data_IF_419283978843
#
_entry.id   IF_419283978843
#
_cell.length_a   1.000
_cell.length_b   1.000
_cell.length_c   1.000
_cell.angle_alpha   90.00
_cell.angle_beta   90.00
_cell.angle_gamma   90.00
#
_symmetry.space_group_name_H-M   'P 1'
#
loop_
_entity.id
_entity.type
_entity.pdbx_description
1 polymer ?
#
# COMPACT_ATOMS: atom_id res chain seq x y z
N UNK A 1 -24.94 -5.42 -12.46
CA UNK A 1 -23.42 -5.12 -11.56
C UNK A 1 -22.70 -4.46 -12.17
N UNK A 2 -21.90 -3.48 -11.48
CA UNK A 2 -21.09 -2.56 -11.38
C UNK A 2 -20.18 -2.46 -12.18
N UNK A 3 -19.46 -2.08 -13.02
CA UNK A 3 -18.63 -2.19 -14.28
C UNK A 3 -17.17 -2.23 -13.07
N UNK A 4 -16.38 -3.83 -13.61
CA UNK A 4 -15.21 -3.68 -13.31
C UNK A 4 -14.13 -2.66 -13.18
N UNK A 5 -13.19 -2.54 -12.08
CA UNK A 5 -12.91 -1.09 -12.49
C UNK A 5 -11.36 -1.36 -12.83
N UNK A 6 -10.59 -0.87 -14.07
CA UNK A 6 -9.36 -1.36 -14.64
C UNK A 6 -8.68 0.05 -14.56
N UNK A 7 -7.09 0.12 -13.34
CA UNK A 7 -7.07 1.01 -13.29
C UNK A 7 -4.94 0.66 -12.81
N UNK A 8 -4.92 1.85 -12.44
CA UNK A 8 -3.54 1.89 -12.06
C UNK A 8 -3.35 3.00 -10.58
N UNK A 9 -2.38 2.69 -9.92
CA UNK A 9 -2.18 3.78 -9.25
C UNK A 9 -0.89 4.37 -8.68
N UNK A 10 -1.29 5.67 -7.89
CA UNK A 10 -0.09 6.36 -7.08
C UNK A 10 0.03 6.66 -5.95
N UNK A 11 0.83 7.12 -5.30
CA UNK A 11 1.48 7.84 -3.83
C UNK A 11 1.59 9.29 -3.88
N UNK A 12 1.28 10.05 -3.02
CA UNK A 12 1.46 11.75 -3.01
C UNK A 12 2.97 11.47 -2.72
N UNK A 13 3.40 11.40 -2.14
CA UNK A 13 5.16 11.23 -1.64
C UNK A 13 5.88 10.86 -3.08
N UNK A 14 5.38 9.82 -3.43
CA UNK A 14 6.37 9.07 -4.92
C UNK A 14 6.27 10.14 -5.90
N UNK A 15 4.80 10.51 -6.67
CA UNK A 15 4.75 11.46 -7.61
C UNK A 15 4.52 13.02 -7.33
N UNK A 16 4.05 13.06 -5.93
CA UNK A 16 3.73 14.67 -6.61
C UNK A 16 4.83 15.07 -6.56
N UNK A 17 5.59 15.24 -5.95
CA UNK A 17 6.96 16.78 -5.76
C UNK A 17 6.04 17.76 -5.25
N UNK A 18 6.33 19.42 -5.65
CA UNK A 18 6.24 20.36 -5.03
C UNK A 18 6.42 20.44 -3.34
N UNK A 19 7.21 19.81 -3.12
CA UNK A 19 7.51 19.01 -1.59
C UNK A 19 6.86 20.60 0.03
N UNK A 20 7.13 22.02 -0.91
CA UNK A 20 7.23 22.75 -0.29
C UNK A 20 6.16 24.09 -1.11
N UNK A 21 5.50 23.78 -1.59
CA UNK A 21 4.32 24.30 -2.00
C UNK A 21 3.42 25.10 -1.70
N UNK A 22 2.13 25.99 -1.97
CA UNK A 22 1.53 26.25 -1.53
C UNK A 22 0.66 26.20 -0.42
N UNK A 23 1.85 26.18 0.36
CA UNK A 23 1.79 26.03 1.80
C UNK A 23 1.39 24.50 2.73
N UNK A 24 2.24 23.53 1.66
CA UNK A 24 2.36 22.23 2.29
C UNK A 24 3.47 22.19 3.51
N UNK A 25 2.96 21.46 4.37
CA UNK A 25 3.67 21.09 5.46
C UNK A 25 4.77 20.40 5.52
N UNK A 26 5.95 20.19 6.36
CA UNK A 26 7.07 18.83 6.05
C UNK A 26 5.97 17.49 6.92
N UNK A 27 6.11 16.66 6.03
CA UNK A 27 5.99 14.94 6.55
C UNK A 27 7.52 14.90 7.09
N UNK A 28 6.82 13.45 7.54
CA UNK A 28 8.33 12.69 8.23
C UNK A 28 9.20 12.33 7.18
N UNK A 29 8.68 12.37 6.13
CA UNK A 29 9.54 11.76 4.58
C UNK A 29 10.43 12.59 3.92
N UNK A 30 9.77 14.16 4.13
CA UNK A 30 10.73 15.31 3.76
C UNK A 30 12.03 15.57 4.64
N UNK A 31 11.11 15.63 6.15
CA UNK A 31 12.53 15.47 7.13
C UNK A 31 13.75 14.91 6.76
N UNK A 32 13.28 13.35 6.49
CA UNK A 32 13.92 12.01 6.86
C UNK A 32 14.82 12.22 5.67
N UNK A 33 14.29 13.04 3.93
CA UNK A 33 15.05 12.87 2.77
C UNK A 33 16.21 14.08 2.62
N UNK A 34 15.60 14.84 4.01
CA UNK A 34 17.25 15.93 4.16
C UNK A 34 18.37 16.23 5.44
N UNK A 35 17.63 14.75 6.00
CA UNK A 35 18.91 14.37 7.24
C UNK A 35 20.25 13.62 6.48
N UNK A 36 21.08 13.78 7.54
CA UNK A 36 22.46 13.08 7.09
C UNK A 36 22.36 11.79 7.22
N UNK A 37 20.73 11.24 7.65
CA UNK A 37 20.53 9.36 7.13
C UNK A 37 19.51 9.21 5.66
N UNK A 38 19.87 9.75 4.74
CA UNK A 38 19.54 9.85 3.95
C UNK A 38 21.10 9.81 2.76
N UNK A 39 21.87 8.86 3.11
CA UNK A 39 23.20 8.73 2.43
C UNK A 39 22.97 8.94 0.78
N UNK A 40 21.96 8.67 0.12
CA UNK A 40 22.12 8.56 -1.23
C UNK A 40 21.55 10.11 -1.69
N UNK A 41 20.94 11.07 -1.10
CA UNK A 41 20.04 12.19 -1.22
C UNK A 41 19.66 12.45 -2.10
N UNK A 42 18.69 11.22 -2.33
CA UNK A 42 17.44 10.95 -3.43
C UNK A 42 16.49 11.62 -2.03
N UNK A 43 15.64 12.19 -2.63
CA UNK A 43 14.09 13.17 -2.29
C UNK A 43 13.24 12.92 -3.16
N UNK A 44 12.09 13.01 -3.01
CA UNK A 44 10.46 13.42 -3.47
C UNK A 44 10.55 14.83 -3.51
N UNK A 45 11.34 15.75 -4.16
CA UNK A 45 11.02 17.03 -3.81
C UNK A 45 10.41 17.17 -4.77
N UNK A 46 11.04 16.89 -6.18
CA UNK A 46 9.94 17.01 -7.70
C UNK A 46 9.61 15.61 -7.53
N UNK A 47 9.82 14.54 -7.16
CA UNK A 47 9.41 13.03 -8.05
C UNK A 47 9.23 13.08 -9.29
N UNK A 48 7.65 12.17 -9.65
CA UNK A 48 7.51 12.73 -11.24
C UNK A 48 7.03 13.83 -11.52
N UNK A 49 6.92 14.93 -10.34
CA UNK A 49 6.20 16.65 -10.83
C UNK A 49 4.56 16.31 -11.00
N UNK A 50 3.81 15.37 -10.82
CA UNK A 50 2.59 15.14 -10.60
C UNK A 50 1.97 16.06 -9.89
N UNK A 51 2.29 17.18 -9.39
CA UNK A 51 1.76 17.98 -8.76
C UNK A 51 1.30 19.02 -9.88
N UNK A 52 2.48 19.40 -10.91
CA UNK A 52 2.27 20.29 -11.85
C UNK A 52 1.90 19.90 -13.47
N UNK A 53 1.86 18.84 -13.58
CA UNK A 53 1.32 17.53 -14.46
C UNK A 53 0.40 16.28 -14.23
N UNK A 54 -0.35 16.52 -13.68
CA UNK A 54 -1.67 16.26 -13.07
C UNK A 54 -2.46 15.52 -14.34
N UNK A 55 -2.40 16.27 -14.95
CA UNK A 55 -3.57 16.29 -16.36
C UNK A 55 -3.09 16.03 -17.54
N UNK A 56 -1.78 16.14 -17.62
CA UNK A 56 -1.18 15.12 -18.52
C UNK A 56 -1.26 13.74 -18.25
N UNK A 57 -1.06 13.50 -17.22
CA UNK A 57 -1.03 11.82 -16.59
C UNK A 57 -2.29 11.45 -16.47
N UNK A 58 -3.32 12.40 -16.15
CA UNK A 58 -4.69 11.36 -16.05
C UNK A 58 -5.36 11.54 -17.67
N UNK A 59 -4.83 12.31 -18.24
CA UNK A 59 -5.53 12.45 -19.67
C UNK A 59 -4.65 10.73 -20.29
N UNK A 60 -3.47 10.62 -20.19
CA UNK A 60 -2.63 9.37 -20.97
C UNK A 60 -3.62 8.22 -19.84
N UNK A 61 -3.57 7.79 -18.50
CA UNK A 61 -4.36 6.94 -18.06
C UNK A 61 -6.05 6.71 -18.77
N UNK A 62 -6.55 7.75 -18.99
CA UNK A 62 -8.10 7.49 -19.77
C UNK A 62 -7.68 7.05 -21.51
N UNK A 63 -6.62 7.37 -22.24
CA UNK A 63 -6.65 7.32 -23.34
C UNK A 63 -6.20 5.86 -23.38
N UNK A 64 -5.30 4.90 -22.54
CA UNK A 64 -5.79 3.62 -21.79
C UNK A 64 -6.41 2.74 -22.01
N UNK A 65 -7.67 3.47 -21.80
CA UNK A 65 -8.98 2.65 -21.74
C UNK A 65 -8.78 2.33 -20.14
N UNK A 66 -8.17 2.69 -19.05
CA UNK A 66 -8.61 2.75 -18.24
C UNK A 66 -9.67 3.49 -17.66
N UNK A 67 -10.51 3.12 -16.59
CA UNK A 67 -11.79 4.01 -15.82
C UNK A 67 -11.59 4.00 -14.53
N UNK A 68 -10.49 3.67 -13.70
CA UNK A 68 -10.19 4.19 -12.61
C UNK A 68 -8.33 4.56 -12.14
N UNK A 69 -8.38 5.52 -11.18
CA UNK A 69 -7.26 5.88 -11.03
C UNK A 69 -7.36 6.08 -9.24
N UNK A 70 -6.55 5.22 -8.71
CA UNK A 70 -5.89 5.71 -7.64
C UNK A 70 -4.67 6.40 -7.30
N UNK A 71 -4.97 7.27 -6.07
CA UNK A 71 -3.84 7.95 -5.78
C UNK A 71 -4.20 8.23 -4.71
N UNK A 72 -3.09 8.76 -3.27
CA UNK A 72 -3.62 9.08 -2.08
C UNK A 72 -3.35 10.60 -2.21
N UNK A 73 -4.39 11.18 -1.16
CA UNK A 73 -3.62 12.90 -0.57
C UNK A 73 -2.93 12.43 0.46
N UNK A 74 -2.27 14.04 0.29
CA UNK A 74 -1.07 14.18 1.13
C UNK A 74 -1.73 15.11 2.54
N UNK A 75 -1.75 14.39 4.07
CA UNK A 75 -2.01 14.81 4.91
C UNK A 75 -1.52 16.49 5.36
N UNK A 76 -0.05 16.48 4.74
CA UNK A 76 0.63 17.92 5.16
C UNK A 76 0.23 18.43 4.12
N UNK A 77 -0.47 18.87 2.95
CA UNK A 77 -0.81 19.68 1.94
C UNK A 77 -2.37 20.13 2.50
N UNK A 78 -3.57 19.03 3.44
CA UNK A 78 -4.49 19.36 3.59
C UNK A 78 -4.22 20.31 5.06
N UNK A 79 -3.91 19.51 6.14
CA UNK A 79 -3.34 20.05 7.36
C UNK A 79 -2.08 20.27 7.33
N UNK A 80 -1.37 21.06 7.43
CA UNK A 80 0.38 21.28 6.99
C UNK A 80 0.79 20.79 8.54
N UNK A 81 0.67 21.32 9.65
CA UNK A 81 1.07 21.13 10.88
C UNK A 81 0.23 19.28 11.46
N UNK A 82 0.05 18.57 10.91
CA UNK A 82 -0.73 17.61 10.69
C UNK A 82 -2.41 17.67 11.73
N UNK A 83 -2.24 18.66 12.43
CA UNK A 83 -3.84 19.30 13.26
C UNK A 83 -4.31 20.48 13.17
N UNK A 84 -5.23 21.25 13.42
CA UNK A 84 -5.93 21.98 13.19
C UNK A 84 -6.09 23.35 12.01
N UNK A 85 -5.50 23.89 11.55
CA UNK A 85 -5.60 24.94 10.63
C UNK A 85 -5.48 24.20 9.06
N UNK A 86 -6.99 24.03 8.48
CA UNK A 86 -7.17 23.56 7.38
C UNK A 86 -6.19 24.71 5.84
N UNK A 87 -5.25 24.30 5.10
CA UNK A 87 -4.83 24.66 3.79
C UNK A 87 -5.74 24.63 2.98
N UNK A 88 -6.43 25.70 2.45
CA UNK A 88 -7.71 25.62 1.36
C UNK A 88 -6.50 25.23 0.01
N UNK A 89 -5.63 25.69 -0.53
CA UNK A 89 -4.43 25.71 -1.75
C UNK A 89 -4.33 24.08 -1.87
N UNK A 90 -4.07 23.02 -0.70
CA UNK A 90 -4.33 22.11 -0.75
C UNK A 90 -4.93 21.11 -1.27
N UNK A 91 -6.54 21.81 -0.53
CA UNK A 91 -7.79 21.32 -0.70
C UNK A 91 -8.13 21.51 -2.52
N UNK A 92 -7.81 22.83 -2.85
CA UNK A 92 -8.09 23.54 -4.62
C UNK A 92 -7.24 22.58 -5.42
N UNK A 93 -5.94 21.62 -4.40
CA UNK A 93 -5.16 20.89 -5.63
C UNK A 93 -5.63 19.65 -5.85
N UNK A 94 -6.23 18.66 -4.81
CA UNK A 94 -6.78 17.81 -4.86
C UNK A 94 -7.96 17.96 -5.74
N UNK A 95 -8.94 18.97 -5.80
CA UNK A 95 -10.01 19.48 -6.32
C UNK A 95 -10.04 19.38 -7.49
N UNK A 96 -8.64 19.82 -8.16
CA UNK A 96 -8.55 19.67 -9.93
C UNK A 96 -7.88 18.55 -10.30
N UNK A 97 -7.54 17.64 -9.69
CA UNK A 97 -6.66 16.21 -9.86
C UNK A 97 -8.11 15.91 -9.77
N UNK A 98 -9.19 15.30 -9.08
CA UNK A 98 -10.59 14.75 -8.91
C UNK A 98 -11.70 15.24 -10.31
N UNK A 99 -11.45 16.31 -10.49
CA UNK A 99 -12.19 17.15 -11.12
C UNK A 99 -12.04 16.69 -12.75
N UNK A 100 -10.80 16.37 -12.92
CA UNK A 100 -9.85 15.71 -14.18
C UNK A 100 -9.85 14.90 -14.27
N UNK A 101 -10.17 14.01 -13.26
CA UNK A 101 -10.57 12.50 -13.29
C UNK A 101 -12.11 12.28 -13.95
N UNK A 102 -13.01 13.03 -13.68
CA UNK A 102 -14.15 12.94 -13.82
C UNK A 102 -14.03 13.40 -15.52
N UNK A 103 -13.60 14.33 -15.53
CA UNK A 103 -13.84 15.43 -16.80
C UNK A 103 -13.20 14.07 -17.93
N UNK A 104 -11.95 13.10 -17.94
CA UNK A 104 -11.65 12.33 -18.93
C UNK A 104 -12.32 10.42 -18.14
N UNK A 105 -13.55 10.81 -17.50
CA UNK A 105 -14.38 9.46 -16.82
C UNK A 105 -13.77 8.23 -16.27
N UNK A 106 -12.55 9.06 -15.75
CA UNK A 106 -11.72 7.95 -15.07
C UNK A 106 -12.65 7.96 -13.02
N UNK A 107 -12.64 7.09 -12.52
CA UNK A 107 -13.44 7.22 -11.49
C UNK A 107 -12.28 7.28 -10.82
N UNK A 108 -12.43 8.49 -9.52
CA UNK A 108 -11.43 8.81 -8.72
C UNK A 108 -11.82 7.70 -7.27
N UNK A 109 -10.18 7.03 -7.08
CA UNK A 109 -10.27 6.05 -6.17
C UNK A 109 -9.41 6.36 -4.91
N UNK A 110 -9.53 7.06 -3.90
CA UNK A 110 -8.77 7.84 -2.94
C UNK A 110 -8.64 7.57 -1.44
N UNK A 111 -7.26 7.33 -1.17
CA UNK A 111 -6.24 7.09 -0.07
C UNK A 111 -5.96 8.07 0.59
N UNK A 112 -6.37 7.97 1.74
CA UNK A 112 -6.54 9.17 3.01
C UNK A 112 -4.93 9.22 3.64
N UNK A 113 -4.42 8.24 3.68
CA UNK A 113 -2.91 8.30 4.34
C UNK A 113 -2.35 7.10 3.49
N UNK A 114 -0.48 7.36 3.19
CA UNK A 114 0.12 6.58 2.61
C UNK A 114 1.46 7.16 3.14
N UNK A 115 1.27 6.62 4.48
CA UNK A 115 2.93 6.68 5.17
C UNK A 115 3.60 7.99 4.80
N UNK A 116 2.79 9.14 4.60
CA UNK A 116 3.61 10.55 4.38
C UNK A 116 3.05 11.58 5.90
N UNK A 117 3.27 10.94 7.35
CA UNK A 117 2.94 11.74 8.36
C UNK A 117 3.10 13.06 8.85
N UNK A 118 2.29 13.77 8.89
CA UNK A 118 3.21 14.94 9.54
C UNK A 118 4.02 15.49 9.77
N UNK A 119 4.97 15.98 9.97
CA UNK A 119 6.65 15.95 11.19
C UNK A 119 5.95 16.21 12.62
N UNK A 120 5.23 16.94 12.17
CA UNK A 120 4.80 17.91 14.05
C UNK A 120 3.85 16.91 14.61
N UNK A 121 3.80 15.65 14.28
CA UNK A 121 3.15 14.34 14.73
C UNK A 121 3.69 12.95 14.75
N UNK A 122 4.69 13.01 13.98
CA UNK A 122 6.35 12.10 13.99
C UNK A 122 6.94 12.65 15.16
N UNK A 123 6.96 14.01 15.60
CA UNK A 123 8.02 14.36 16.75
C UNK A 123 7.13 14.35 17.99
N UNK A 124 5.87 14.17 17.98
CA UNK A 124 5.22 13.66 19.03
C UNK A 124 5.06 12.11 19.80
N UNK A 125 5.75 11.06 18.69
CA UNK A 125 6.04 10.13 18.76
C UNK A 125 4.83 8.85 17.61
N UNK A 126 4.75 9.75 16.89
CA UNK A 126 3.97 9.12 15.79
C UNK A 126 2.82 8.15 15.83
N UNK A 127 2.83 7.17 14.95
CA UNK A 127 1.91 5.79 15.12
C UNK A 127 2.04 5.34 16.59
N UNK A 128 2.83 5.48 17.19
CA UNK A 128 2.87 4.82 18.88
C UNK A 128 2.07 6.02 19.81
N UNK A 129 1.66 7.22 19.27
CA UNK A 129 0.71 7.62 20.22
C UNK A 129 -0.39 8.33 19.45
N UNK A 130 -1.51 7.32 20.53
CA UNK A 130 -2.90 7.30 20.51
C UNK A 130 -3.15 8.91 20.09
N UNK A 131 -2.79 9.75 20.18
CA UNK A 131 -3.36 11.30 19.83
C UNK A 131 -3.21 11.05 18.27
N UNK A 132 -2.01 10.44 17.28
CA UNK A 132 -2.12 10.60 16.05
C UNK A 132 -3.16 9.68 15.41
N UNK A 133 -3.74 8.35 16.33
CA UNK A 133 -5.29 8.22 15.19
C UNK A 133 -6.55 8.89 15.22
N UNK A 134 -6.18 9.68 16.56
CA UNK A 134 -7.68 10.97 16.77
C UNK A 134 -7.17 11.69 15.83
N UNK A 135 -6.00 12.30 15.34
CA UNK A 135 -5.76 12.95 14.43
C UNK A 135 -5.82 12.80 13.09
N UNK A 136 -5.57 11.76 12.85
CA UNK A 136 -5.90 10.76 11.68
C UNK A 136 -7.60 10.66 11.05
N UNK A 137 -8.36 10.61 12.20
CA UNK A 137 -9.63 10.97 11.97
C UNK A 137 -9.94 11.99 11.79
N UNK A 138 -9.58 13.17 12.67
CA UNK A 138 -9.64 14.29 12.52
C UNK A 138 -9.85 14.83 10.64
N UNK A 139 -8.33 14.64 10.44
CA UNK A 139 -7.69 14.75 9.20
C UNK A 139 -8.83 13.97 7.83
N UNK A 140 -9.00 12.95 8.46
CA UNK A 140 -10.05 12.01 7.50
C UNK A 140 -11.53 12.93 7.62
N UNK A 141 -11.95 13.53 8.56
CA UNK A 141 -13.53 14.18 8.34
C UNK A 141 -13.28 15.69 7.36
N UNK A 142 -12.06 15.99 7.79
CA UNK A 142 -11.66 17.21 6.88
C UNK A 142 -12.14 16.97 5.39
N UNK A 143 -11.38 15.79 4.66
CA UNK A 143 -11.36 15.37 3.69
C UNK A 143 -12.38 14.92 2.92
N UNK A 144 -13.32 13.61 3.50
CA UNK A 144 -14.84 13.48 3.53
C UNK A 144 -15.59 14.93 3.20
N UNK A 145 -15.03 15.85 4.13
CA UNK A 145 -16.25 17.30 3.82
C UNK A 145 -16.27 17.55 2.88
N UNK A 146 -14.74 17.92 2.39
CA UNK A 146 -14.40 18.64 1.19
C UNK A 146 -14.80 17.83 -0.33
N UNK A 147 -14.75 16.60 0.10
CA UNK A 147 -14.45 15.85 -1.72
C UNK A 147 -15.73 14.66 -1.54
N UNK A 148 -16.56 14.44 -0.87
CA UNK A 148 -17.24 13.41 -0.53
C UNK A 148 -18.80 13.34 -1.68
N UNK A 149 -18.83 14.40 -2.29
CA UNK A 149 -19.78 14.80 -3.84
C UNK A 149 -19.29 14.22 -4.97
N UNK A 150 -17.49 13.92 -4.48
CA UNK A 150 -17.25 13.33 -6.03
C UNK A 150 -16.51 12.26 -5.62
N UNK A 151 -16.12 11.81 -4.90
CA UNK A 151 -15.89 10.29 -4.45
C UNK A 151 -16.71 9.45 -4.33
N UNK A 152 -16.81 8.02 -4.96
CA UNK A 152 -17.53 7.08 -4.57
C UNK A 152 -16.86 5.82 -3.84
N UNK A 153 -15.18 5.97 -4.17
CA UNK A 153 -14.54 4.66 -3.42
C UNK A 153 -13.51 5.58 -2.53
N UNK A 154 -13.23 5.41 -0.72
CA UNK A 154 -12.75 6.04 -0.08
C UNK A 154 -11.32 4.33 0.37
N UNK A 155 -10.00 4.83 0.33
CA UNK A 155 -9.78 3.96 1.61
C UNK A 155 -8.94 4.80 2.55
N UNK A 156 -8.90 4.43 3.72
CA UNK A 156 -8.59 5.36 5.03
C UNK A 156 -6.90 4.89 4.85
N UNK A 157 -6.22 4.20 5.36
CA UNK A 157 -4.82 3.97 5.47
C UNK A 157 -4.43 2.55 4.33
N UNK A 158 -3.29 3.39 3.41
CA UNK A 158 -2.48 2.04 3.21
C UNK A 158 -1.70 1.25 3.59
N UNK A 159 -1.55 0.28 3.60
CA UNK A 159 -0.64 -0.76 4.16
C UNK A 159 -0.19 -0.92 5.34
N UNK A 160 -0.94 -0.71 6.56
CA UNK A 160 -0.65 -0.38 7.73
C UNK A 160 0.34 -1.15 8.44
N UNK A 161 0.11 -2.63 8.05
CA UNK A 161 0.98 -3.81 7.99
C UNK A 161 2.13 -3.85 7.06
N UNK A 162 2.12 -3.02 6.25
CA UNK A 162 3.75 -2.67 5.27
C UNK A 162 4.47 -1.51 5.99
N UNK A 163 3.41 -0.70 6.49
CA UNK A 163 4.28 0.60 6.90
C UNK A 163 5.07 0.38 8.64
N UNK A 164 4.11 -0.41 9.22
CA UNK A 164 4.34 -0.78 10.88
C UNK A 164 5.89 -1.82 10.76
N UNK A 165 5.96 -2.48 9.90
CA UNK A 165 6.99 -3.65 9.30
C UNK A 165 7.85 -2.63 9.26
N UNK A 166 8.12 -1.99 7.64
CA UNK A 166 9.39 -0.88 7.37
C UNK A 166 9.78 -0.09 8.59
N UNK A 167 9.15 0.39 9.22
CA UNK A 167 8.98 1.43 10.52
C UNK A 167 9.89 0.83 11.75
N UNK A 168 9.25 -0.34 12.17
CA UNK A 168 9.29 -0.91 13.30
C UNK A 168 10.55 -2.45 13.70
N UNK A 169 10.52 -3.08 12.76
CA UNK A 169 10.95 -4.18 12.27
C UNK A 169 12.41 -4.30 11.43
N UNK A 170 11.75 -3.60 10.57
CA UNK A 170 13.20 -3.73 8.93
C UNK A 170 14.12 -2.64 9.69
N UNK A 171 13.23 -1.48 10.18
CA UNK A 171 13.74 -0.42 10.68
C UNK A 171 14.48 1.01 9.65
N UNK A 172 14.41 0.56 8.19
CA UNK A 172 14.80 0.84 6.84
C UNK A 172 13.93 2.65 6.70
N UNK A 173 12.73 2.61 7.41
CA UNK A 173 11.47 3.79 7.72
C UNK A 173 11.88 4.38 8.61
N UNK A 174 11.52 5.21 8.47
CA UNK A 174 11.26 5.94 10.20
C UNK A 174 9.91 5.58 10.61
N UNK A 175 10.41 5.26 11.92
CA UNK A 175 11.42 5.70 13.17
C UNK A 175 12.59 5.03 13.25
N UNK A 176 13.04 4.06 12.40
CA UNK A 176 14.01 3.20 12.57
C UNK A 176 14.34 2.28 13.80
N UNK A 177 13.15 1.37 13.99
CA UNK A 177 13.08 0.68 15.11
C UNK A 177 12.66 -0.88 14.67
N UNK A 178 13.28 -1.68 15.82
CA UNK A 178 13.90 -2.86 15.43
C UNK A 178 12.94 -3.59 16.54
N UNK A 179 11.90 -3.51 17.03
CA UNK A 179 11.00 -3.85 17.94
C UNK A 179 9.66 -4.50 17.40
N UNK A 180 9.23 -5.63 18.11
CA UNK A 180 8.03 -6.28 18.01
C UNK A 180 6.59 -5.83 18.66
N UNK A 181 6.98 -5.42 19.62
CA UNK A 181 5.91 -4.86 20.68
C UNK A 181 5.59 -3.36 19.88
N UNK A 182 6.83 -2.62 20.00
CA UNK A 182 6.52 -1.16 18.93
C UNK A 182 5.58 -1.31 17.66
N UNK A 183 6.12 -1.61 17.05
CA UNK A 183 5.26 -2.02 15.86
C UNK A 183 3.85 -2.58 15.56
N UNK A 184 3.71 -3.47 16.76
CA UNK A 184 2.26 -4.07 17.30
C UNK A 184 1.43 -2.73 17.53
N UNK A 185 1.61 -2.26 18.54
CA UNK A 185 1.25 -0.80 19.19
C UNK A 185 0.49 0.22 18.06
N UNK A 186 1.87 0.49 17.17
CA UNK A 186 1.98 1.29 16.03
C UNK A 186 0.41 0.89 15.20
N UNK A 187 1.14 -0.33 15.07
CA UNK A 187 -0.06 -0.86 13.87
C UNK A 187 -1.81 -0.99 14.24
N UNK A 188 -1.76 -0.99 15.90
CA UNK A 188 -2.84 -1.01 16.81
C UNK A 188 -3.48 0.48 16.48
N UNK A 189 -2.74 1.41 16.33
CA UNK A 189 -3.48 2.81 16.41
C UNK A 189 -4.07 3.10 15.54
N UNK A 190 -2.69 2.98 14.52
CA UNK A 190 -3.17 2.78 13.05
C UNK A 190 -4.99 2.54 12.47
N UNK A 191 -5.09 1.07 12.91
CA UNK A 191 -6.26 0.20 12.77
C UNK A 191 -7.14 1.23 13.37
N UNK A 192 -6.99 1.60 14.57
CA UNK A 192 -7.67 2.05 15.52
C UNK A 192 -8.19 4.29 14.42
N UNK A 193 -7.76 4.58 14.00
CA UNK A 193 -7.42 5.72 13.53
C UNK A 193 -8.60 5.92 12.43
N UNK A 194 -8.24 4.23 11.69
CA UNK A 194 -8.98 3.95 10.47
C UNK A 194 -10.44 3.68 10.88
N UNK A 195 -10.89 2.75 11.85
CA UNK A 195 -11.99 2.59 12.23
C UNK A 195 -12.95 3.85 12.96
N UNK A 196 -12.20 5.00 13.73
CA UNK A 196 -12.73 5.86 13.98
C UNK A 196 -13.05 6.88 12.75
N UNK A 197 -12.06 6.99 11.58
CA UNK A 197 -12.63 7.87 10.27
C UNK A 197 -13.95 6.65 9.64
N UNK A 198 -13.71 5.80 9.58
CA UNK A 198 -15.02 4.76 9.00
C UNK A 198 -15.99 5.35 9.92
N UNK A 199 -16.21 5.36 10.93
CA UNK A 199 -17.07 5.76 11.89
C UNK A 199 -17.78 7.21 11.82
N UNK A 200 -16.57 7.79 11.63
CA UNK A 200 -16.79 9.22 11.15
C UNK A 200 -18.24 9.47 9.63
N UNK A 201 -17.36 8.72 8.84
CA UNK A 201 -17.82 8.53 7.26
C UNK A 201 -19.59 7.92 7.84
N UNK A 202 -19.58 7.25 8.55
CA UNK A 202 -21.14 6.61 8.34
C UNK A 202 -21.78 7.62 9.25
N UNK A 203 -21.48 8.00 10.34
CA UNK A 203 -22.29 8.88 11.13
C UNK A 203 -22.40 9.97 10.68
N UNK A 204 -21.62 10.62 9.48
CA UNK A 204 -22.08 11.46 8.90
C UNK A 204 -23.28 11.30 7.42
N UNK A 205 -23.26 10.51 6.96
CA UNK A 205 -23.90 9.61 5.88
C UNK A 205 -23.57 9.91 4.37
N UNK A 206 -21.76 10.16 4.62
CA UNK A 206 -21.44 10.60 3.68
C UNK A 206 -21.68 9.58 2.58
N UNK A 207 -22.06 9.74 1.22
CA UNK A 207 -22.03 8.70 -0.11
C UNK A 207 -20.74 8.17 -0.44
N UNK A 208 -20.42 6.89 -0.56
CA UNK A 208 -19.99 6.09 -1.56
C UNK A 208 -19.34 5.18 -0.28
N UNK A 209 -18.42 4.18 -1.00
CA UNK A 209 -17.91 3.42 -0.36
C UNK A 209 -16.56 3.44 0.48
N UNK A 210 -16.08 2.73 2.03
CA UNK A 210 -15.03 3.20 2.41
C UNK A 210 -14.60 1.46 2.58
N UNK A 211 -13.37 1.48 2.25
CA UNK A 211 -12.18 0.03 2.77
C UNK A 211 -11.12 1.08 3.74
N UNK A 212 -10.51 0.24 3.97
CA UNK A 212 -8.47 -0.32 4.09
C UNK A 212 -7.60 -0.98 3.15
N UNK A 213 -6.49 -0.66 2.87
CA UNK A 213 -5.95 -1.17 2.03
C UNK A 213 -4.34 -2.09 2.79
N UNK A 214 -4.55 -3.08 2.78
CA UNK A 214 -3.36 -3.85 3.44
C UNK A 214 -2.66 -4.83 2.28
N UNK A 215 -1.59 -5.28 2.84
CA UNK A 215 -0.73 -6.13 1.92
C UNK A 215 -0.46 -7.70 2.42
N UNK A 216 -1.81 -8.40 2.00
CA UNK A 216 -2.01 -9.80 2.31
C UNK A 216 -1.29 -10.56 1.40
N UNK A 217 -0.41 -11.63 2.31
CA UNK A 217 0.30 -12.87 1.27
C UNK A 217 -0.51 -14.03 1.48
N UNK A 218 -0.10 -14.84 0.29
CA UNK A 218 -0.82 -16.27 0.31
C UNK A 218 0.32 -17.33 1.28
N UNK A 219 -0.13 -17.64 2.34
CA UNK A 219 0.87 -18.09 3.08
C UNK A 219 0.78 -19.53 3.19
N UNK A 220 1.95 -19.93 2.83
CA UNK A 220 2.38 -21.28 2.16
C UNK A 220 3.56 -22.21 3.04
N UNK A 221 3.62 -23.80 3.03
CA UNK A 221 4.12 -24.26 3.81
C UNK A 221 4.65 -25.59 2.45
N UNK A 222 6.29 -25.56 2.71
CA UNK A 222 6.83 -26.68 1.71
C UNK A 222 6.80 -28.37 2.18
N UNK A 223 6.33 -28.19 3.61
CA UNK A 223 6.40 -29.94 3.75
C UNK A 223 5.05 -29.97 4.39
N UNK A 224 4.02 -30.86 4.23
CA UNK A 224 2.80 -31.23 5.14
C UNK A 224 2.96 -31.57 6.14
N UNK A 225 3.35 -30.99 7.45
CA UNK A 225 3.45 -32.04 8.38
C UNK A 225 2.65 -30.95 9.86
N UNK A 226 2.27 -31.49 10.96
CA UNK A 226 1.84 -30.49 12.43
C UNK A 226 2.60 -29.39 12.28
N UNK A 227 3.47 -29.77 12.58
CA UNK A 227 4.88 -28.49 12.81
C UNK A 227 4.58 -27.04 11.94
N UNK A 228 4.45 -27.66 10.60
CA UNK A 228 4.27 -26.73 9.57
C UNK A 228 2.92 -26.22 9.34
N UNK A 229 2.65 -26.93 9.75
CA UNK A 229 0.69 -26.18 9.63
C UNK A 229 0.62 -25.50 10.84
N UNK A 230 1.07 -25.66 11.68
CA UNK A 230 1.28 -24.88 13.04
C UNK A 230 1.63 -23.50 12.89
N UNK A 231 2.40 -23.24 12.45
CA UNK A 231 3.67 -22.31 11.81
C UNK A 231 3.08 -21.02 10.65
N UNK A 232 2.38 -21.99 9.53
CA UNK A 232 1.63 -21.06 8.60
C UNK A 232 0.39 -20.60 9.56
N UNK A 233 -0.58 -21.26 10.56
CA UNK A 233 -1.46 -20.36 11.20
C UNK A 233 -0.77 -19.28 12.38
N UNK A 234 0.43 -19.48 12.25
CA UNK A 234 1.21 -18.25 13.18
C UNK A 234 1.56 -16.96 12.47
N UNK A 235 1.79 -17.51 10.69
CA UNK A 235 2.36 -16.65 10.12
C UNK A 235 1.11 -15.77 9.67
N UNK A 236 -0.22 -16.71 9.55
CA UNK A 236 -1.14 -16.34 8.88
C UNK A 236 -1.82 -14.98 9.82
N UNK A 237 -1.85 -15.02 11.25
CA UNK A 237 -2.12 -14.29 12.46
C UNK A 237 -1.19 -12.84 12.08
N UNK A 238 -0.22 -13.19 12.23
CA UNK A 238 1.19 -12.19 11.95
C UNK A 238 0.67 -11.28 10.86
N UNK A 239 0.74 -12.08 9.32
CA UNK A 239 0.61 -10.89 8.22
C UNK A 239 -0.25 -10.55 7.95
N UNK A 240 -1.73 -11.69 7.96
CA UNK A 240 -2.68 -11.15 7.18
C UNK A 240 -3.72 -10.59 8.09
N UNK A 241 -4.11 -11.87 8.86
CA UNK A 241 -5.24 -11.60 10.08
C UNK A 241 -4.95 -10.24 10.75
N UNK A 242 -4.07 -9.86 11.33
CA UNK A 242 -3.74 -8.83 12.45
C UNK A 242 -4.05 -7.59 11.76
N UNK A 243 -4.55 -7.54 10.58
CA UNK A 243 -5.29 -6.52 9.85
C UNK A 243 -6.73 -6.41 9.74
N UNK A 244 -6.61 -8.01 8.42
CA UNK A 244 -7.95 -8.40 8.00
C UNK A 244 -9.51 -8.60 8.87
N UNK A 245 -9.20 -9.30 10.43
CA UNK A 245 -9.89 -9.79 11.34
C UNK A 245 -10.02 -8.43 11.81
N UNK A 246 -9.67 -7.81 12.07
CA UNK A 246 -10.37 -6.31 12.60
C UNK A 246 -10.75 -5.35 11.57
N UNK A 247 -10.51 -5.15 10.39
CA UNK A 247 -11.17 -4.12 9.76
C UNK A 247 -12.45 -5.09 9.04
N UNK A 248 -12.67 -6.24 8.96
CA UNK A 248 -13.79 -7.29 8.53
C UNK A 248 -15.16 -7.77 9.89
N UNK A 249 -14.41 -8.19 10.64
CA UNK A 249 -15.01 -8.79 11.84
C UNK A 249 -14.87 -7.90 13.35
N UNK A 250 -13.95 -6.35 12.58
CA UNK A 250 -14.26 -5.33 14.25
C UNK A 250 -13.70 -5.47 15.35
N UNK A 251 -12.56 -6.61 15.13
CA UNK A 251 -11.83 -6.97 16.21
C UNK A 251 -10.09 -7.75 16.20
N UNK A 252 -9.40 -7.51 17.07
CA UNK A 252 -8.04 -8.79 16.80
C UNK A 252 -8.57 -10.13 16.66
N UNK A 253 -8.06 -11.16 15.98
CA UNK A 253 -8.03 -12.43 16.65
C UNK A 253 -7.31 -12.69 17.84
N UNK A 254 -8.61 -13.82 18.45
CA UNK A 254 -7.84 -14.07 20.05
C UNK A 254 -6.85 -15.00 20.17
N UNK A 255 -6.57 -15.44 19.39
CA UNK A 255 -5.23 -16.84 19.27
C UNK A 255 -4.23 -15.71 18.68
N UNK A 256 -4.18 -14.79 18.30
CA UNK A 256 -3.06 -13.88 17.83
C UNK A 256 -2.90 -13.11 19.52
N UNK A 257 -3.84 -12.45 20.27
CA UNK A 257 -3.80 -11.60 21.30
C UNK A 257 -2.79 -12.56 22.30
N UNK A 258 -3.98 -13.89 22.43
CA UNK A 258 -2.91 -15.14 23.43
C UNK A 258 -1.68 -15.20 23.05
N UNK A 259 -0.90 -15.29 21.81
CA UNK A 259 0.20 -15.80 21.89
C UNK A 259 1.02 -14.41 21.85
N UNK A 260 0.48 -13.06 21.51
CA UNK A 260 1.67 -12.13 21.74
C UNK A 260 1.89 -12.24 23.21
N UNK A 261 0.55 -12.38 24.18
CA UNK A 261 0.52 -12.44 25.77
C UNK A 261 1.74 -13.29 26.06
N UNK A 262 1.61 -14.99 25.80
CA UNK A 262 2.65 -15.88 25.82
C UNK A 262 3.95 -15.76 25.17
N UNK A 263 4.48 -14.59 24.26
CA UNK A 263 5.26 -14.45 24.01
C UNK A 263 6.00 -12.80 24.92
N UNK A 264 5.85 -12.68 25.81
CA UNK A 264 6.04 -11.36 26.69
C UNK A 264 6.14 -10.32 25.82
N UNK A 265 5.03 -9.88 24.53
CA UNK A 265 4.97 -8.75 23.81
C UNK A 265 4.11 -7.95 25.33
N UNK A 266 4.60 -6.75 24.95
CA UNK A 266 3.99 -5.30 25.84
C UNK A 266 2.48 -5.14 24.88
N UNK A 267 1.32 -5.39 25.36
CA UNK A 267 0.14 -4.98 25.23
C UNK A 267 -0.85 -3.42 26.00
N UNK A 268 -0.05 -3.24 27.06
CA UNK A 268 -0.91 -2.16 27.50
C UNK A 268 -1.76 -0.74 26.91
N UNK A 269 -1.45 -1.20 25.59
CA UNK A 269 -1.73 -0.10 24.54
C UNK A 269 -3.65 -0.61 23.96
N UNK A 270 -3.76 -1.95 24.19
CA UNK A 270 -4.80 -2.53 24.34
C UNK A 270 -5.87 -2.24 24.91
N UNK A 271 -6.85 -1.19 25.09
CA UNK A 271 -8.24 -1.22 25.57
C UNK A 271 -9.58 -1.80 25.33
N UNK A 272 -9.84 -1.91 26.34
CA UNK A 272 -11.75 -2.77 26.45
C UNK A 272 -12.64 -1.88 25.24
N UNK A 273 -12.52 -0.37 25.92
CA UNK A 273 -13.61 0.31 25.50
C UNK A 273 -13.41 0.63 23.84
N UNK A 274 -12.09 0.40 23.23
CA UNK A 274 -11.67 0.78 21.78
C UNK A 274 -12.31 -0.49 21.03
N UNK A 275 -13.15 -1.41 21.46
CA UNK A 275 -13.93 -2.61 20.71
C UNK A 275 -15.03 -2.18 20.07
N UNK A 276 -15.52 -1.34 20.39
CA UNK A 276 -16.82 -0.67 20.18
C UNK A 276 -16.51 0.29 18.71
N UNK A 277 -15.45 0.73 19.03
CA UNK A 277 -14.86 2.14 17.80
C UNK A 277 -13.96 0.93 16.69
N UNK A 278 -13.64 -0.22 16.96
CA UNK A 278 -13.61 -1.43 15.71
C UNK A 278 -14.69 -1.66 15.06
N UNK A 279 -15.65 -2.13 16.16
CA UNK A 279 -17.01 -2.56 15.23
C UNK A 279 -17.78 -1.37 15.16
N UNK A 280 -18.03 -0.17 15.11
CA UNK A 280 -18.35 0.75 14.38
C UNK A 280 -17.30 1.24 13.42
N UNK A 281 -16.54 0.60 13.16
CA UNK A 281 -15.17 0.66 11.50
C UNK A 281 -15.05 -0.14 11.16
N UNK A 282 -16.38 -1.33 10.54
CA UNK A 282 -16.61 -2.48 9.87
C UNK A 282 -16.22 -1.27 8.15
N UNK A 283 -15.17 -2.34 7.52
CA UNK A 283 -15.45 -1.72 6.09
C UNK A 283 -16.47 -1.75 5.20
N UNK A 284 -16.88 -1.42 3.94
CA UNK A 284 -17.40 -2.13 2.82
C UNK A 284 -16.77 -3.06 2.15
N UNK A 285 -15.27 -3.03 1.74
CA UNK A 285 -14.51 -3.79 0.84
C UNK A 285 -13.18 -3.79 1.60
N UNK A 286 -12.39 -4.61 1.33
CA UNK A 286 -11.22 -5.32 1.08
C UNK A 286 -10.61 -4.58 -0.01
N UNK A 287 -9.81 -3.39 -0.05
CA UNK A 287 -8.42 -2.95 -0.75
C UNK A 287 -7.08 -3.90 -0.54
N UNK A 288 -6.56 -4.65 -1.32
CA UNK A 288 -5.38 -5.42 -1.43
C UNK A 288 -4.40 -5.39 -2.04
N UNK A 289 -2.93 -4.81 -1.19
CA UNK A 289 -1.26 -4.85 -2.68
C UNK A 289 -1.21 -6.22 -2.44
N UNK A 290 -0.63 -7.16 -3.83
CA UNK A 290 -0.40 -8.30 -3.63
C UNK A 290 0.78 -8.07 -4.62
N UNK A 291 2.00 -8.68 -4.19
CA UNK A 291 3.42 -8.91 -5.06
C UNK A 291 4.05 -10.41 -4.88
N UNK A 292 3.84 -11.01 -3.43
CA UNK A 292 4.41 -12.14 -3.74
C UNK A 292 3.58 -13.32 -2.39
N UNK A 293 3.67 -14.11 -2.65
CA UNK A 293 3.27 -15.46 -1.43
C UNK A 293 4.59 -15.16 -0.21
N UNK A 294 4.21 -15.58 0.63
CA UNK A 294 4.98 -16.20 1.87
C UNK A 294 5.50 -17.64 2.12
N UNK A 295 6.25 -18.05 2.17
CA UNK A 295 6.67 -19.58 2.64
C UNK A 295 6.96 -19.73 3.86
N UNK A 296 6.57 -20.19 4.52
CA UNK A 296 7.33 -20.44 6.15
C UNK A 296 7.72 -22.09 6.50
N UNK A 297 8.72 -21.96 7.75
CA UNK A 297 8.91 -23.08 8.30
C UNK A 297 9.25 -22.76 9.85
N UNK A 298 9.01 -23.83 10.76
CA UNK A 298 9.64 -24.05 11.81
C UNK A 298 10.63 -23.32 12.34
N UNK A 299 10.41 -22.46 13.52
CA UNK A 299 11.21 -21.50 13.77
C UNK A 299 12.64 -22.47 14.41
N UNK A 300 13.63 -21.67 14.31
CA UNK A 300 14.97 -22.74 15.01
C UNK A 300 15.89 -21.60 15.73
N UNK A 301 15.97 -20.79 15.93
CA UNK A 301 16.61 -19.57 16.67
C UNK A 301 16.71 -18.41 16.37
N UNK A 302 17.13 -17.54 17.22
CA UNK A 302 17.41 -15.90 16.76
C UNK A 302 16.65 -15.15 17.71
N UNK A 303 16.54 -13.53 17.21
CA UNK A 303 15.92 -12.44 17.53
C UNK A 303 15.03 -12.44 16.82
N UNK A 304 13.48 -11.45 16.70
CA UNK A 304 12.97 -11.57 15.82
C UNK A 304 13.50 -10.33 15.23
N UNK A 305 13.09 -10.56 13.78
CA UNK A 305 14.26 -9.76 12.63
C UNK A 305 13.90 -9.93 11.13
N UNK A 306 13.44 -8.72 11.15
CA UNK A 306 13.27 -8.95 9.49
C UNK A 306 14.48 -8.42 8.13
N UNK A 307 14.61 -8.63 6.94
CA UNK A 307 15.77 -8.52 6.09
C UNK A 307 15.10 -8.19 4.86
N UNK A 308 15.04 -6.95 4.18
CA UNK A 308 14.36 -6.82 3.10
C UNK A 308 16.10 -6.18 2.12
N UNK A 309 15.99 -6.52 0.65
CA UNK A 309 17.20 -6.01 0.03
C UNK A 309 16.86 -4.76 -1.00
N UNK A 310 17.15 -3.99 -0.31
CA UNK A 310 17.27 -2.25 -0.86
C UNK A 310 18.26 -1.78 -1.57
N UNK A 311 18.88 -2.68 -1.71
CA UNK A 311 20.16 -1.85 -2.79
C UNK A 311 20.43 -3.01 -4.50
N UNK A 312 19.14 -3.73 -4.70
CA UNK A 312 18.72 -4.29 -6.12
C UNK A 312 20.25 -5.06 -6.57
N UNK A 313 20.47 -5.19 -7.36
CA UNK A 313 22.03 -6.68 -7.87
C UNK A 313 23.07 -6.01 -6.74
N UNK A 314 23.00 -5.36 -6.38
CA UNK A 314 24.74 -4.83 -5.55
C UNK A 314 24.38 -5.74 -3.85
N UNK A 315 23.32 -6.56 -3.69
CA UNK A 315 23.31 -6.94 -2.32
C UNK A 315 23.59 -8.95 -2.51
N UNK A 316 23.93 -9.52 -1.62
CA UNK A 316 24.78 -10.74 -1.79
C UNK A 316 23.70 -11.77 -1.41
N UNK A 317 22.89 -11.01 -0.42
CA UNK A 317 21.58 -12.23 -0.12
C UNK A 317 20.09 -11.01 -0.51
N UNK A 318 19.59 -12.01 -1.82
CA UNK A 318 18.87 -11.75 -2.37
C UNK A 318 17.42 -12.34 -2.24
N UNK A 319 17.17 -12.61 -0.93
CA UNK A 319 15.62 -12.83 -0.88
C UNK A 319 15.51 -12.34 0.73
N UNK A 320 13.84 -11.38 0.59
CA UNK A 320 13.84 -11.15 1.87
C UNK A 320 13.37 -11.84 2.84
N UNK A 321 13.82 -12.05 4.13
CA UNK A 321 13.42 -13.10 5.37
C UNK A 321 13.22 -12.64 6.70
N UNK A 322 12.51 -12.89 7.44
CA UNK A 322 11.87 -12.75 8.65
C UNK A 322 12.15 -13.76 9.64
N UNK A 323 12.55 -13.70 10.82
CA UNK A 323 12.17 -14.54 11.70
C UNK A 323 11.78 -14.24 12.92
N UNK A 324 10.03 -14.64 13.47
CA UNK A 324 9.68 -13.92 14.47
C UNK A 324 10.08 -14.83 15.90
N UNK A 325 10.38 -15.17 16.51
CA UNK A 325 11.26 -15.54 17.50
C UNK A 325 10.03 -16.42 18.26
N UNK A 326 9.85 -17.88 18.29
CA UNK A 326 8.93 -18.34 19.24
C UNK A 326 8.01 -19.08 17.99
N UNK A 327 8.00 -17.58 16.52
CA UNK A 327 6.82 -17.99 15.62
C UNK A 327 6.73 -18.75 14.87
N UNK A 328 8.08 -18.58 13.90
CA UNK A 328 8.11 -18.92 12.86
C UNK A 328 9.59 -18.22 11.63
N UNK A 329 10.13 -18.84 10.97
CA UNK A 329 10.84 -18.40 9.96
C UNK A 329 10.47 -18.22 8.84
N UNK A 330 10.45 -17.39 7.81
CA UNK A 330 10.58 -17.94 6.28
C UNK A 330 11.20 -18.90 5.83
N UNK A 331 10.77 -19.34 4.68
CA UNK A 331 11.16 -20.55 3.80
C UNK A 331 11.66 -19.85 2.68
N UNK A 332 12.10 -20.40 1.93
CA UNK A 332 12.72 -19.97 0.17
C UNK A 332 12.34 -21.63 -0.65
N UNK A 333 11.30 -20.95 -1.97
CA UNK A 333 11.77 -22.00 -2.81
C UNK A 333 12.73 -21.54 -3.99
N UNK A 334 14.34 -22.94 -3.81
CA UNK A 334 15.04 -22.63 -4.79
C UNK A 334 14.97 -23.08 -6.24
N UNK A 335 13.70 -22.65 -6.94
CA UNK A 335 13.03 -23.02 -8.17
C UNK A 335 12.67 -21.43 -8.35
N UNK A 336 12.36 -20.97 -7.45
CA UNK A 336 11.19 -19.59 -7.56
C UNK A 336 12.35 -18.42 -8.47
N UNK A 337 11.54 -17.99 -9.31
CA UNK A 337 12.14 -16.76 -9.80
C UNK A 337 12.20 -15.56 -9.12
N UNK A 338 13.28 -14.48 -9.00
CA UNK A 338 13.22 -13.26 -7.84
C UNK A 338 12.96 -12.26 -8.96
N UNK A 339 13.30 -10.98 -8.61
CA UNK A 339 13.42 -9.58 -8.98
C UNK A 339 14.87 -9.09 -8.69
N UNK A 340 15.64 -8.09 -9.15
CA UNK A 340 16.63 -7.84 -8.99
C UNK A 340 16.61 -7.17 -7.41
N UNK A 341 15.91 -6.83 -6.31
CA UNK A 341 15.51 -6.40 -5.04
C UNK A 341 15.10 -7.90 -4.09
N UNK A 342 15.17 -9.05 -5.35
CA UNK A 342 14.65 -10.21 -4.12
C UNK A 342 13.01 -10.45 -3.94
N UNK A 343 12.38 -9.89 -4.63
CA UNK A 343 11.13 -10.56 -4.30
C UNK A 343 10.73 -11.06 -5.59
N UNK A 344 9.74 -12.26 -5.03
CA UNK A 344 10.21 -13.46 -5.36
C UNK A 344 8.64 -13.21 -6.75
N UNK A 345 8.70 -14.06 -7.56
CA UNK A 345 7.94 -13.66 -8.90
C UNK A 345 7.05 -14.72 -9.09
N UNK A 346 6.36 -15.16 -8.13
CA UNK A 346 5.20 -16.15 -7.84
C UNK A 346 4.04 -16.29 -9.00
N UNK A 347 3.69 -17.31 -10.11
CA UNK A 347 2.46 -16.78 -11.11
C UNK A 347 1.28 -16.66 -10.56
N UNK A 348 1.02 -17.39 -9.69
CA UNK A 348 -0.13 -17.56 -8.46
C UNK A 348 -0.87 -16.91 -7.25
N UNK A 349 0.18 -15.79 -7.27
CA UNK A 349 0.29 -15.01 -6.09
C UNK A 349 -0.97 -14.46 -6.30
N UNK A 350 -2.25 -13.88 -7.30
CA UNK A 350 -3.07 -13.30 -7.40
C UNK A 350 -3.97 -14.26 -6.61
N UNK A 351 -4.39 -15.50 -7.56
CA UNK A 351 -5.00 -16.11 -7.67
C UNK A 351 -5.26 -16.63 -5.90
N UNK A 352 -4.67 -17.77 -6.07
CA UNK A 352 -4.38 -18.06 -4.43
C UNK A 352 -4.48 -16.83 -3.39
N UNK A 353 -4.21 -15.69 -3.35
CA UNK A 353 -4.64 -14.91 -2.13
C UNK A 353 -6.28 -14.11 -2.39
N UNK A 354 -6.77 -14.67 -3.41
CA UNK A 354 -8.21 -14.48 -3.73
C UNK A 354 -9.01 -15.51 -2.91
N UNK A 355 -8.60 -16.64 -3.33
CA UNK A 355 -9.15 -18.09 -2.98
C UNK A 355 -9.35 -17.75 -1.05
N UNK A 356 -7.74 -17.53 -0.45
CA UNK A 356 -7.32 -17.20 1.16
C UNK A 356 -8.79 -16.69 1.14
N UNK A 357 -8.63 -15.34 0.93
CA UNK A 357 -9.44 -14.21 1.20
C UNK A 357 -11.31 -14.89 0.86
N UNK A 358 -11.64 -15.49 -0.23
CA UNK A 358 -12.95 -15.84 0.17
C UNK A 358 -13.53 -17.05 0.93
N UNK A 359 -12.10 -17.91 1.22
CA UNK A 359 -12.35 -19.00 2.12
C UNK A 359 -12.34 -18.09 3.93
N UNK A 360 -12.04 -17.45 3.81
CA UNK A 360 -12.14 -16.57 5.16
C UNK A 360 -13.28 -15.90 5.17
N UNK A 361 -13.90 -14.76 4.39
CA UNK A 361 -14.39 -14.02 4.19
C UNK A 361 -15.97 -13.86 3.94
N UNK A 362 -16.17 -14.89 2.86
CA UNK A 362 -17.12 -15.37 1.63
C UNK A 362 -16.75 -14.19 0.59
N UNK A 363 -18.47 -13.42 0.05
CA UNK A 363 -18.03 -12.76 -0.76
C UNK A 363 -17.75 -11.08 -0.52
N UNK A 364 -16.79 -10.77 0.15
CA UNK A 364 -16.48 -9.38 0.66
C UNK A 364 -16.15 -9.09 -0.63
N UNK A 365 -16.22 -7.79 -1.02
CA UNK A 365 -15.97 -7.08 -2.13
C UNK A 365 -14.74 -6.69 -2.00
N UNK A 366 -13.34 -7.08 -2.81
CA UNK A 366 -11.88 -6.86 -3.10
C UNK A 366 -11.69 -5.68 -4.17
N UNK A 367 -10.74 -5.24 -3.96
CA UNK A 367 -10.37 -4.62 -4.78
C UNK A 367 -8.42 -4.69 -4.78
N UNK A 368 -8.29 -4.92 -6.13
CA UNK A 368 -6.35 -5.13 -6.03
C UNK A 368 -5.70 -3.91 -6.61
N UNK A 369 -5.82 -3.35 -5.13
CA UNK A 369 -5.10 -1.39 -5.13
C UNK A 369 -3.62 -1.20 -5.69
N UNK A 370 -2.90 -2.84 -5.46
CA UNK A 370 -1.91 -2.63 -5.89
C UNK A 370 -1.35 -4.06 -6.25
N UNK A 371 -0.40 -4.00 -8.00
CA UNK A 371 0.45 -5.31 -7.87
C UNK A 371 1.12 -4.76 -8.96
N UNK A 372 2.84 -5.07 -9.07
CA UNK A 372 3.13 -4.54 -10.06
C UNK A 372 5.06 -5.53 -10.03
N UNK A 373 5.44 -4.79 -10.61
CA UNK A 373 7.08 -5.27 -10.60
C UNK A 373 8.08 -4.25 -11.01
N UNK A 374 9.04 -4.34 -9.73
CA UNK A 374 10.08 -2.86 -9.86
C UNK A 374 11.19 -3.97 -10.25
N UNK A 375 11.42 -3.09 -11.62
CA UNK A 375 12.86 -3.50 -12.65
C UNK A 375 14.07 -2.09 -13.07
N UNK A 376 14.97 -2.26 -13.39
CA UNK A 376 15.53 -1.40 -14.03
C UNK A 376 15.09 -1.43 -16.04
N UNK A 377 14.44 -0.29 -15.97
CA UNK A 377 14.30 -0.06 -17.50
C UNK A 377 15.36 1.47 -17.50
N UNK A 378 15.60 1.13 -19.13
CA UNK A 378 16.41 1.77 -20.00
C UNK A 378 15.41 1.98 -21.17
N UNK A 379 15.77 3.24 -21.89
CA UNK A 379 15.31 3.94 -23.40
C UNK A 379 15.89 2.86 -24.30
N UNK A 380 15.75 2.47 -25.14
CA UNK A 380 16.40 1.66 -26.45
C UNK A 380 16.56 2.83 -27.06
N UNK A 381 17.64 2.73 -28.08
CA UNK A 381 18.23 4.01 -29.51
C UNK A 381 17.01 4.47 -30.04
N UNK A 382 16.06 4.36 -30.22
CA UNK A 382 14.81 4.98 -30.18
C UNK A 382 13.87 6.04 -29.16
N UNK A 383 14.43 6.00 -28.29
CA UNK A 383 13.92 6.84 -27.17
C UNK A 383 12.66 5.82 -26.48
N UNK A 384 13.00 4.45 -26.84
CA UNK A 384 11.19 3.53 -26.42
C UNK A 384 11.82 3.02 -24.93
N UNK A 385 11.01 1.99 -24.07
CA UNK A 385 11.20 1.41 -23.23
C UNK A 385 10.70 -0.01 -23.76
N UNK A 386 11.19 -1.17 -24.44
CA UNK A 386 10.80 -2.22 -24.27
C UNK A 386 11.06 -3.46 -23.21
N UNK A 387 9.85 -3.19 -22.52
CA UNK A 387 9.45 -3.71 -21.00
C UNK A 387 8.75 -5.42 -21.14
N UNK A 388 9.35 -6.43 -22.07
CA UNK A 388 8.44 -7.72 -22.32
C UNK A 388 8.27 -8.27 -21.00
N UNK A 389 9.09 -8.42 -19.58
CA UNK A 389 9.16 -9.04 -18.61
C UNK A 389 8.25 -8.35 -17.61
N UNK A 390 7.97 -7.17 -18.06
CA UNK A 390 7.05 -6.28 -16.93
C UNK A 390 5.64 -7.44 -17.62
N UNK A 391 5.59 -7.43 -18.90
CA UNK A 391 4.20 -7.74 -19.66
C UNK A 391 3.92 -9.09 -19.21
N UNK A 392 4.88 -9.96 -19.08
CA UNK A 392 4.81 -11.51 -19.22
C UNK A 392 4.09 -11.93 -17.52
N UNK A 393 5.06 -11.31 -16.79
CA UNK A 393 4.78 -11.48 -15.34
C UNK A 393 3.04 -10.66 -14.92
N UNK A 394 2.34 -9.57 -14.87
CA UNK A 394 1.43 -8.77 -15.53
C UNK A 394 0.52 -9.62 -15.72
N UNK A 395 0.98 -10.06 -17.60
CA UNK A 395 -0.29 -11.10 -17.79
C UNK A 395 -0.56 -12.68 -16.64
N UNK A 396 0.33 -12.98 -15.81
CA UNK A 396 0.02 -14.15 -15.21
C UNK A 396 -0.71 -13.97 -14.60
N UNK A 397 -0.51 -12.70 -13.72
CA UNK A 397 -0.93 -12.27 -12.73
C UNK A 397 -2.40 -12.07 -12.57
N UNK A 398 -2.31 -10.91 -13.91
CA UNK A 398 -3.80 -10.61 -14.17
C UNK A 398 -5.17 -11.92 -14.62
N UNK A 399 -4.46 -12.86 -15.12
CA UNK A 399 -5.14 -14.66 -15.87
C UNK A 399 -5.34 -14.87 -14.77
N UNK A 400 -4.42 -14.88 -13.48
CA UNK A 400 -4.68 -15.48 -12.06
C UNK A 400 -6.14 -14.67 -11.45
N UNK A 401 -5.85 -13.32 -11.67
CA UNK A 401 -7.56 -12.69 -11.27
C UNK A 401 -8.78 -13.22 -11.70
N UNK A 402 -8.49 -13.27 -13.34
CA UNK A 402 -9.62 -12.93 -14.19
C UNK A 402 -10.30 -14.69 -13.67
N UNK A 403 -9.36 -15.91 -13.37
CA UNK A 403 -9.89 -17.20 -13.11
C UNK A 403 -10.74 -17.27 -11.94
N UNK A 404 -9.62 -16.46 -10.84
CA UNK A 404 -10.16 -16.51 -9.33
C UNK A 404 -11.52 -15.86 -9.63
N UNK A 405 -12.01 -14.79 -10.41
CA UNK A 405 -13.18 -13.82 -10.43
C UNK A 405 -14.08 -14.69 -11.27
N UNK A 406 -14.01 -15.77 -12.62
CA UNK A 406 -14.90 -16.83 -12.76
C UNK A 406 -14.99 -17.75 -12.16
N UNK A 407 -14.07 -17.97 -11.07
CA UNK A 407 -14.17 -18.84 -9.75
C UNK A 407 -15.22 -18.58 -8.84
N UNK A 408 -15.79 -16.95 -8.69
CA UNK A 408 -16.77 -16.71 -8.03
C UNK A 408 -15.88 -15.85 -6.83
N UNK A 409 -15.05 -15.66 -7.03
CA UNK A 409 -14.20 -14.40 -5.97
C UNK A 409 -14.91 -13.01 -6.54
N UNK A 410 -15.51 -12.21 -5.26
CA UNK A 410 -15.82 -11.20 -5.24
C UNK A 410 -14.95 -10.01 -5.80
N UNK A 411 -13.99 -9.95 -6.59
CA UNK A 411 -12.95 -9.14 -7.16
C UNK A 411 -13.27 -8.07 -8.08
N UNK A 412 -13.52 -6.57 -7.81
CA UNK A 412 -14.35 -5.17 -8.52
C UNK A 412 -13.06 -4.64 -9.01
N UNK A 413 -12.04 -4.99 -8.80
CA UNK A 413 -11.10 -4.32 -10.15
C UNK A 413 -9.76 -4.44 -9.65
N UNK A 414 -9.00 -4.05 -10.42
CA UNK A 414 -7.22 -4.13 -10.13
C UNK A 414 -6.41 -3.03 -11.00
N UNK A 415 -5.61 -2.70 -10.30
CA UNK A 415 -4.90 -1.25 -10.04
C UNK A 415 -3.36 -1.62 -10.27
N UNK A 416 -3.16 -1.42 -11.40
CA UNK A 416 -1.42 -2.00 -11.93
C UNK A 416 -0.50 -0.92 -10.77
N UNK A 417 0.54 -1.51 -10.06
CA UNK A 417 1.60 -0.38 -9.81
C UNK A 417 3.18 -0.33 -10.35
N UNK A 418 2.98 0.69 -11.20
CA UNK A 418 2.11 2.42 -11.32
C UNK A 418 1.47 2.90 -12.15
N UNK A 419 1.00 3.71 -12.33
CA UNK A 419 0.77 4.99 -13.27
C UNK A 419 1.89 5.25 -14.10
N UNK A 420 2.70 5.51 -13.94
CA UNK A 420 4.09 6.34 -14.22
C UNK A 420 4.91 6.14 -13.02
N UNK A 421 6.46 6.00 -14.03
CA UNK A 421 7.75 5.99 -13.27
C UNK A 421 7.61 7.08 -11.43
N UNK A 422 8.24 6.63 -10.50
CA UNK A 422 7.87 6.90 -9.15
C UNK A 422 8.73 6.95 -8.21
N UNK A 423 8.96 7.79 -7.44
CA UNK A 423 10.23 7.47 -6.58
C UNK A 423 9.89 6.45 -5.75
N UNK A 424 11.09 5.40 -5.35
CA UNK A 424 10.76 4.75 -4.15
C UNK A 424 11.11 4.75 -2.96
N UNK A 425 10.71 5.07 -2.06
CA UNK A 425 10.58 5.25 -0.85
C UNK A 425 12.35 5.70 -0.05
N UNK A 426 13.01 4.50 -0.69
CA UNK A 426 14.32 4.28 0.06
C UNK A 426 15.33 3.64 -0.89
N UNK A 427 14.81 3.30 -2.11
CA UNK A 427 15.51 2.69 -3.62
C UNK A 427 15.65 3.79 -4.86
N UNK A 428 15.28 5.04 -4.11
CA UNK A 428 15.04 6.32 -5.49
C UNK A 428 14.72 5.89 -6.71
N UNK A 429 15.17 5.98 -7.48
CA UNK A 429 14.35 6.12 -8.72
C UNK A 429 15.09 5.25 -10.17
N UNK A 430 16.01 4.19 -9.61
CA UNK A 430 16.33 3.27 -10.77
C UNK A 430 15.91 1.86 -10.56
N UNK A 431 14.59 2.34 -9.34
CA UNK A 431 13.87 0.69 -9.66
C UNK A 431 12.51 1.22 -9.96
N UNK A 432 12.12 1.05 -11.37
CA UNK A 432 11.00 1.16 -12.25
C UNK A 432 9.39 0.68 -12.60
N UNK A 433 8.09 0.69 -12.14
CA UNK A 433 7.29 0.14 -11.79
C UNK A 433 6.08 0.88 -12.69
N UNK A 434 6.39 1.84 -13.68
CA UNK A 434 5.45 2.65 -14.70
C UNK A 434 4.98 1.61 -15.29
N UNK A 435 3.88 2.06 -15.95
CA UNK A 435 3.20 1.77 -17.66
C UNK A 435 3.74 2.80 -18.31
N UNK A 436 4.14 4.30 -17.95
CA UNK A 436 4.88 5.43 -17.96
C UNK A 436 5.74 5.85 -17.42
N UNK A 437 7.20 5.75 -18.27
CA UNK A 437 8.73 6.13 -18.08
C UNK A 437 8.63 7.67 -17.64
N UNK A 438 9.07 7.51 -16.86
CA UNK A 438 9.80 9.30 -16.10
C UNK A 438 11.26 9.94 -16.70
N UNK A 439 11.76 10.31 -17.62
CA UNK A 439 12.46 10.35 -18.01
C UNK A 439 12.97 11.87 -16.57
N UNK A 440 13.53 11.54 -16.03
CA UNK A 440 13.87 12.62 -14.48
C UNK A 440 15.03 13.58 -15.06
N UNK A 441 15.59 13.14 -16.05
CA UNK A 441 16.99 14.18 -16.32
C UNK A 441 16.30 15.32 -17.03
N UNK A 442 15.96 15.34 -18.34
CA UNK A 442 14.80 15.82 -19.07
C UNK A 442 13.50 16.36 -18.88
N UNK A 443 13.61 17.08 -17.70
CA UNK A 443 11.85 17.82 -17.49
C UNK A 443 10.93 16.76 -17.09
N UNK A 444 10.90 15.50 -16.30
CA UNK A 444 10.01 14.45 -16.38
C UNK A 444 9.47 14.44 -17.27
N UNK A 445 9.73 13.86 -18.67
CA UNK A 445 9.10 13.60 -19.60
C UNK A 445 8.74 12.33 -19.82
N UNK A 446 7.56 12.39 -20.01
CA UNK A 446 6.16 10.47 -20.10
C UNK A 446 6.68 10.15 -21.34
N UNK A 447 7.12 9.16 -21.21
CA UNK A 447 7.62 8.17 -22.62
C UNK A 447 6.83 6.32 -22.17
N UNK A 448 5.40 6.52 -22.67
CA UNK A 448 4.70 5.14 -22.50
C UNK A 448 5.62 4.08 -22.89
N UNK A 449 5.75 2.95 -22.01
CA UNK A 449 6.43 1.63 -22.37
C UNK A 449 5.72 1.08 -23.20
N UNK A 450 6.32 -0.51 -23.10
CA UNK A 450 5.64 -1.14 -24.11
C UNK A 450 4.22 -2.07 -23.21
N UNK A 451 4.45 -2.05 -21.78
CA UNK A 451 3.47 -2.84 -20.95
C UNK A 451 2.46 -1.68 -20.98
N UNK A 452 2.11 -0.39 -20.97
CA UNK A 452 1.29 0.57 -21.64
C UNK A 452 0.19 0.39 -22.55
N UNK A 453 0.74 -0.24 -23.84
CA UNK A 453 0.12 -0.51 -25.19
C UNK A 453 -0.66 -2.20 -24.74
N UNK A 454 -0.02 -2.89 -24.32
CA UNK A 454 -0.28 -4.14 -23.72
C UNK A 454 -1.62 -3.87 -22.55
N UNK A 455 -1.52 -3.64 -21.30
CA UNK A 455 -2.46 -3.17 -20.46
C UNK A 455 -4.03 -2.30 -21.21
N UNK A 456 -3.80 -1.58 -22.26
CA UNK A 456 -4.80 -1.11 -23.20
C UNK A 456 -5.44 -1.94 -24.23
N UNK A 457 -4.44 -3.00 -24.65
CA UNK A 457 -5.35 -4.30 -25.13
C UNK A 457 -6.09 -5.15 -24.23
N UNK A 458 -5.22 -5.43 -22.93
CA UNK A 458 -5.96 -6.23 -22.14
C UNK A 458 -7.36 -6.17 -21.27
N UNK A 459 -7.26 -4.42 -21.45
CA UNK A 459 -8.72 -4.01 -20.88
C UNK A 459 -9.92 -3.78 -22.07
N UNK A 460 -9.47 -3.54 -23.26
CA UNK A 460 -10.30 -3.65 -24.24
C UNK A 460 -10.67 -5.41 -24.55
N UNK A 461 -10.39 -6.24 -24.11
CA UNK A 461 -10.57 -7.35 -24.72
C UNK A 461 -11.85 -7.83 -23.03
N UNK A 462 -11.41 -7.20 -22.06
CA UNK A 462 -12.48 -7.52 -20.76
C UNK A 462 -13.20 -6.47 -20.41
N UNK A 463 -13.39 -5.22 -21.76
CA UNK A 463 -14.66 -4.68 -21.57
C UNK A 463 -16.17 -5.37 -21.78
#
# INVERSE_FOLDING_TARGET
MSEFLWGSATAAYQCEGAWNEDGKGLSMWDTYCHSERNEGGISGDVASDFYHRYEEDIRMLAKSGQNAFRFSLSWTRIIPDGVGAVNQKGIDFYLKVIETCRRYHVEPFVTIYHYDLPESLYQKGGWENRETAVAFAEYAAVCFEAFHDKINFWTTINEPDYESMCGYIVGNYPPHVHDVSRRSKALYHMLLGSAMAVKIFRDKQYNGQIGLVYTPSSVQIRVDNEAYRQVAENAELYYNTAVSDVIVKGWFPEKLIAKMQASGLNLDYVKAEDKAVFQAGIVDFLGVNSYNRVLVKPYTAGESTMFMNNKGKQNKTNHASSIIKGWFETDFDPKAKYNPWGSEIYPDTIYDMLKDIKQMYGDIPVYITESGIGTYDELNAEGKVDDDYRIEILEGWVDGLLRAKAEGCNVLGYFIWSTMDLYSWINGYEKRYGLVYVDYEHDCQRIPKKSYSWYQKKIKENL
#
